data_IF_785914322086
#
_entry.id   IF_785914322086
#
_cell.length_a   1.000
_cell.length_b   1.000
_cell.length_c   1.000
_cell.angle_alpha   90.00
_cell.angle_beta   90.00
_cell.angle_gamma   90.00
#
_symmetry.space_group_name_H-M   'P 1'
#
loop_
_entity.id
_entity.type
_entity.pdbx_description
1 polymer ?
#
# COMPACT_ATOMS: atom_id res chain seq x y z
N UNK A 1 23.05 9.90 5.19
CA UNK A 1 22.10 10.20 4.03
C UNK A 1 22.92 11.68 3.16
N UNK A 2 22.95 11.54 1.76
CA UNK A 2 23.51 12.34 0.89
C UNK A 2 22.46 13.45 1.11
N UNK A 3 22.86 14.51 0.06
CA UNK A 3 21.57 15.63 -0.48
C UNK A 3 20.62 14.94 -1.38
N UNK A 4 21.17 14.34 -1.85
CA UNK A 4 20.17 13.54 -3.33
C UNK A 4 19.35 12.96 -2.64
N UNK A 5 19.74 12.00 -1.85
CA UNK A 5 18.70 11.13 -0.83
C UNK A 5 17.42 11.76 -0.14
N UNK A 6 17.86 12.87 0.47
CA UNK A 6 17.40 14.01 1.26
C UNK A 6 16.13 14.82 0.51
N UNK A 7 16.39 15.02 -0.61
CA UNK A 7 15.68 15.55 -1.34
C UNK A 7 14.77 14.38 -1.66
N UNK A 8 14.97 13.40 -2.42
CA UNK A 8 14.26 12.75 -2.47
C UNK A 8 12.68 12.18 -1.93
N UNK A 9 13.62 12.12 -0.79
CA UNK A 9 12.96 11.40 0.41
C UNK A 9 12.03 12.77 0.69
N UNK A 10 12.29 13.81 0.36
CA UNK A 10 11.13 15.06 1.11
C UNK A 10 10.16 15.17 -0.05
N UNK A 11 10.44 14.98 -1.37
CA UNK A 11 9.45 15.00 -2.56
C UNK A 11 8.43 13.62 -2.49
N UNK A 12 8.97 12.62 -1.90
CA UNK A 12 8.49 10.79 -1.92
C UNK A 12 7.72 11.46 -0.94
N UNK A 13 7.99 11.86 -0.02
CA UNK A 13 6.67 12.06 1.21
C UNK A 13 5.84 12.54 1.06
N UNK A 14 5.59 13.06 0.09
CA UNK A 14 3.97 14.05 -0.59
C UNK A 14 3.46 12.92 -1.16
N UNK A 15 4.03 12.16 -1.76
CA UNK A 15 3.14 11.28 -2.23
C UNK A 15 2.77 9.84 -1.38
N UNK A 16 1.73 9.44 -1.71
CA UNK A 16 0.77 8.42 -0.71
C UNK A 16 0.60 7.38 -1.61
N UNK A 17 1.19 6.34 -1.15
CA UNK A 17 1.08 4.60 -2.04
C UNK A 17 0.80 4.10 -1.19
N UNK A 18 -0.23 2.88 -2.03
CA UNK A 18 -0.81 2.14 -0.74
C UNK A 18 -0.77 0.01 -1.66
N UNK A 19 -0.35 -0.56 -0.56
CA UNK A 19 -0.25 -1.88 -1.38
C UNK A 19 -1.11 -2.90 -0.55
N UNK A 20 -2.12 -3.43 -1.25
CA UNK A 20 -2.80 -4.99 -1.10
C UNK A 20 -1.35 -5.69 -0.36
N UNK A 21 -2.72 -6.58 0.93
CA UNK A 21 -1.80 -7.64 1.36
C UNK A 21 -1.53 -9.29 0.74
N UNK A 22 -3.09 -9.41 0.21
CA UNK A 22 -2.75 -11.15 -0.11
C UNK A 22 -2.41 -11.32 -1.77
N UNK A 23 -1.66 -11.92 -1.74
CA UNK A 23 -1.06 -11.73 -3.30
C UNK A 23 0.06 -11.14 -3.80
N UNK A 24 0.47 -9.72 -2.98
CA UNK A 24 1.10 -8.91 -2.61
C UNK A 24 1.99 -8.89 -1.74
N UNK A 25 1.76 -8.06 -0.77
CA UNK A 25 2.80 -8.39 0.02
C UNK A 25 3.40 -9.52 0.80
N UNK A 26 2.61 -10.60 0.75
CA UNK A 26 3.16 -11.90 1.35
C UNK A 26 3.64 -12.43 0.11
N UNK A 27 4.31 -11.88 -0.98
CA UNK A 27 5.11 -12.57 -2.17
C UNK A 27 6.47 -12.21 -1.36
N UNK A 28 7.36 -12.84 -2.08
CA UNK A 28 9.23 -12.10 -2.30
C UNK A 28 9.63 -10.96 -2.49
N UNK A 29 8.14 -10.58 -3.94
CA UNK A 29 8.64 -9.54 -4.75
C UNK A 29 7.81 -8.14 -3.83
N UNK A 30 6.71 -8.61 -3.72
CA UNK A 30 5.47 -7.55 -3.11
C UNK A 30 6.58 -7.21 -1.37
N UNK A 31 7.25 -7.83 -0.85
CA UNK A 31 7.95 -7.43 0.16
C UNK A 31 8.74 -6.73 -0.14
N UNK A 32 9.94 -6.72 -1.41
CA UNK A 32 10.98 -6.13 -1.20
C UNK A 32 10.28 -4.51 -1.79
N UNK A 33 9.39 -4.70 -2.62
CA UNK A 33 8.87 -3.35 -3.50
C UNK A 33 8.58 -2.77 -2.47
N UNK A 34 7.41 -2.60 -1.29
CA UNK A 34 7.02 -2.06 -0.17
C UNK A 34 7.99 -1.39 0.87
N UNK A 35 9.32 -2.82 0.87
CA UNK A 35 10.69 -2.10 1.40
C UNK A 35 11.30 -1.29 0.76
N UNK A 36 11.27 -1.01 -0.12
CA UNK A 36 11.88 -0.08 -1.08
C UNK A 36 11.37 1.37 -1.09
N UNK A 37 10.05 1.13 -0.92
CA UNK A 37 9.09 2.30 -0.96
C UNK A 37 9.24 3.24 0.47
N UNK A 38 9.21 2.10 1.39
CA UNK A 38 9.57 2.95 2.37
C UNK A 38 10.90 3.50 2.75
N UNK A 39 12.34 2.71 2.36
CA UNK A 39 13.47 3.55 2.36
C UNK A 39 13.33 4.81 1.71
N UNK A 40 12.48 4.36 0.58
CA UNK A 40 12.68 6.02 -0.32
C UNK A 40 11.66 6.73 -0.20
N UNK A 41 11.28 6.57 1.09
CA UNK A 41 10.64 7.94 2.07
C UNK A 41 9.05 8.02 1.93
N UNK A 42 8.52 7.22 0.39
CA UNK A 42 6.80 7.56 0.26
C UNK A 42 6.15 7.10 1.78
N UNK A 43 5.24 7.77 1.17
CA UNK A 43 4.44 7.77 2.82
C UNK A 43 3.49 6.64 2.55
N UNK A 44 3.73 5.16 3.18
CA UNK A 44 3.16 3.94 2.59
C UNK A 44 1.85 3.27 4.00
N UNK A 45 1.27 2.91 2.93
CA UNK A 45 -0.30 2.29 3.21
C UNK A 45 -0.50 0.69 2.97
N UNK A 46 -0.81 -0.09 3.70
CA UNK A 46 -1.82 -1.03 3.58
C UNK A 46 -3.26 -1.47 3.80
N UNK A 47 -3.47 -1.72 2.80
CA UNK A 47 -4.97 -1.41 2.64
C UNK A 47 -5.68 -2.93 2.25
N UNK A 48 -6.02 -3.25 2.75
CA UNK A 48 -6.85 -4.97 2.70
C UNK A 48 -8.02 -5.27 2.48
N UNK A 49 -8.60 -6.02 1.79
CA UNK A 49 -10.31 -6.67 1.65
C UNK A 49 -10.20 -7.80 3.04
N UNK A 50 -9.22 -8.16 3.35
CA UNK A 50 -9.36 -8.78 4.63
C UNK A 50 -10.32 -7.79 5.83
N UNK A 51 -11.45 -8.91 6.68
CA UNK A 51 -11.95 -8.26 7.74
C UNK A 51 -10.80 -8.19 8.87
N UNK A 52 -11.73 -7.32 9.54
CA UNK A 52 -10.92 -6.46 11.07
C UNK A 52 -10.29 -8.05 11.63
N UNK A 53 -11.24 -9.20 11.75
CA UNK A 53 -10.94 -10.13 12.77
C UNK A 53 -9.12 -10.84 11.76
N UNK A 54 -9.32 -10.51 10.54
CA UNK A 54 -8.21 -11.43 10.50
C UNK A 54 -6.42 -10.37 10.02
N UNK A 55 -6.69 -9.02 11.02
CA UNK A 55 -5.97 -8.53 10.75
C UNK A 55 -4.51 -8.66 10.97
N UNK A 56 -4.33 -9.55 11.89
CA UNK A 56 -3.25 -9.86 12.67
C UNK A 56 -2.06 -10.40 12.16
N UNK A 57 -2.02 -11.02 11.18
CA UNK A 57 -0.86 -11.51 10.22
C UNK A 57 -0.58 -10.34 9.44
N UNK A 58 -1.29 -9.02 8.95
CA UNK A 58 -0.93 -8.40 8.70
C UNK A 58 -0.56 -7.03 9.12
N UNK A 59 -0.80 -6.94 10.57
CA UNK A 59 -0.10 -5.90 11.53
C UNK A 59 1.57 -7.16 11.88
N UNK A 60 1.53 -7.80 12.17
CA UNK A 60 2.93 -8.51 12.19
C UNK A 60 3.60 -7.84 11.18
N UNK A 61 3.06 -8.33 9.73
CA UNK A 61 4.00 -8.10 8.56
C UNK A 61 4.64 -6.63 8.66
N UNK A 62 3.59 -5.62 8.99
CA UNK A 62 4.03 -4.19 9.15
C UNK A 62 5.15 -4.48 10.20
N UNK A 63 4.99 -4.63 11.31
CA UNK A 63 5.96 -4.46 12.25
C UNK A 63 7.44 -4.82 11.63
N UNK A 64 7.52 -6.28 11.08
CA UNK A 64 8.62 -6.77 10.30
C UNK A 64 9.39 -5.87 9.45
N UNK A 65 8.43 -4.85 9.01
CA UNK A 65 9.35 -4.49 7.89
C UNK A 65 9.27 -2.47 8.53
N UNK A 66 8.96 -2.41 9.91
CA UNK A 66 9.02 -1.08 10.56
C UNK A 66 7.87 -0.22 9.96
N UNK A 67 7.29 -0.73 9.51
CA UNK A 67 5.83 0.26 9.06
C UNK A 67 4.51 0.11 10.30
N UNK A 68 3.87 1.38 10.94
CA UNK A 68 3.80 1.71 12.12
C UNK A 68 2.19 1.16 11.79
N UNK A 69 1.46 0.36 12.92
CA UNK A 69 0.42 -0.54 12.55
C UNK A 69 -0.81 0.31 12.32
N UNK A 70 -0.45 2.02 12.43
CA UNK A 70 -1.82 2.55 12.21
C UNK A 70 -2.04 3.00 10.78
N UNK A 71 -0.58 2.58 10.12
CA UNK A 71 -1.08 2.43 8.57
C UNK A 71 -1.28 1.39 7.90
N UNK A 72 -2.06 0.24 8.63
CA UNK A 72 -2.58 -0.63 8.26
C UNK A 72 -4.38 -0.66 7.97
N UNK A 73 -5.16 -1.04 7.21
CA UNK A 73 -6.22 -1.06 6.73
C UNK A 73 -6.67 -2.25 6.81
N UNK A 74 -7.65 -2.82 7.43
CA UNK A 74 -8.52 -3.94 7.07
C UNK A 74 -10.07 -3.60 7.00
N UNK A 75 -10.26 -3.69 5.55
CA UNK A 75 -11.71 -3.29 5.43
C UNK A 75 -13.29 -3.67 5.31
N UNK A 76 -12.63 -5.21 5.09
CA UNK A 76 -13.51 -6.25 5.08
C UNK A 76 -14.26 -6.47 3.30
N UNK A 77 -13.90 -5.56 2.74
CA UNK A 77 -14.44 -5.82 1.15
C UNK A 77 -13.74 -5.23 0.35
N UNK A 78 -13.88 -5.09 -1.24
CA UNK A 78 -12.92 -4.80 -2.39
C UNK A 78 -13.80 -3.23 -2.46
N UNK A 79 -14.68 -3.13 -1.95
CA UNK A 79 -15.76 -1.73 -2.26
C UNK A 79 -15.01 -1.13 -1.20
N UNK A 80 -15.14 -1.49 0.12
CA UNK A 80 -14.17 -0.60 1.00
C UNK A 80 -13.43 -0.22 0.60
N UNK A 81 -12.31 -0.93 0.01
CA UNK A 81 -10.89 -1.02 0.06
C UNK A 81 -10.84 0.24 -0.97
N UNK A 82 -11.51 0.14 -2.24
CA UNK A 82 -11.87 2.08 -2.78
C UNK A 82 -11.89 2.37 -2.34
N UNK A 83 -13.28 2.48 -1.33
CA UNK A 83 -13.39 3.58 -0.78
C UNK A 83 -12.29 4.72 0.63
N UNK A 84 -11.65 3.33 1.14
CA UNK A 84 -10.67 3.80 1.28
C UNK A 84 -9.37 4.55 1.03
N UNK A 85 -8.84 3.71 -0.41
CA UNK A 85 -8.22 4.60 -1.14
C UNK A 85 -8.34 5.66 -1.45
N UNK A 86 -9.78 6.40 -1.27
CA UNK A 86 -10.53 7.70 -1.97
C UNK A 86 -10.10 8.49 -0.89
N UNK A 87 -10.14 8.30 0.74
CA UNK A 87 -10.20 8.81 1.66
C UNK A 87 -9.46 9.36 2.08
N UNK A 88 -8.27 8.08 1.88
CA UNK A 88 -6.30 8.73 1.85
C UNK A 88 -5.69 9.69 1.33
N UNK A 89 -6.69 9.90 -0.27
CA UNK A 89 -5.41 10.58 -1.02
C UNK A 89 -4.86 10.12 -2.24
N UNK A 90 -5.03 8.39 -2.00
CA UNK A 90 -3.72 7.73 -2.88
C UNK A 90 -3.41 7.60 -4.61
N UNK A 91 -2.32 8.15 -4.41
CA UNK A 91 -1.73 8.48 -5.65
C UNK A 91 -1.37 7.04 -6.36
N UNK A 92 -1.22 5.98 -5.99
CA UNK A 92 -0.91 4.90 -6.14
C UNK A 92 -1.71 3.62 -5.60
N UNK A 93 -1.71 2.64 -5.87
CA UNK A 93 -2.39 1.32 -5.22
C UNK A 93 -1.74 0.55 -6.67
N UNK A 94 -0.88 -0.50 -5.32
CA UNK A 94 -0.82 -1.65 -5.92
C UNK A 94 -1.42 -2.91 -5.69
N UNK A 95 -2.25 -3.62 -6.39
CA UNK A 95 -3.45 -4.97 -6.21
C UNK A 95 -2.85 -5.87 -7.14
N UNK A 96 -3.39 -6.96 -6.91
CA UNK A 96 -3.05 -8.34 -7.99
C UNK A 96 -4.48 -8.54 -8.65
N UNK A 97 -5.80 -7.91 -7.55
CA UNK A 97 -7.43 -8.02 -8.55
C UNK A 97 -7.57 -6.99 -9.36
N UNK A 98 -7.56 -7.59 -10.38
CA UNK A 98 -8.06 -7.03 -11.61
C UNK A 98 -9.37 -5.61 -11.41
N UNK A 99 -10.27 -6.71 -11.26
CA UNK A 99 -11.89 -5.97 -10.56
C UNK A 99 -11.31 -4.44 -9.84
N UNK A 100 -10.58 -4.38 -8.67
CA UNK A 100 -9.68 -3.69 -8.07
C UNK A 100 -9.19 -2.13 -8.83
N UNK A 101 -8.28 -2.80 -10.21
CA UNK A 101 -7.20 -2.11 -10.88
C UNK A 101 -8.62 -1.32 -11.79
N UNK A 102 -9.23 -2.01 -12.36
CA UNK A 102 -10.45 -1.49 -13.26
C UNK A 102 -11.24 -0.10 -12.46
N UNK A 103 -11.91 -0.75 -11.40
CA UNK A 103 -12.46 0.26 -10.30
C UNK A 103 -11.70 1.60 -10.40
N UNK A 104 -10.06 1.62 -9.77
CA UNK A 104 -9.54 2.79 -9.88
C UNK A 104 -9.18 3.80 -11.03
N UNK A 105 -9.50 3.03 -12.47
CA UNK A 105 -9.47 3.86 -13.24
C UNK A 105 -10.87 5.35 -13.26
N UNK A 106 -12.18 5.20 -12.30
CA UNK A 106 -12.70 6.14 -12.58
C UNK A 106 -12.32 7.07 -11.34
N UNK A 107 -11.23 6.96 -10.52
CA UNK A 107 -10.49 7.92 -9.65
C UNK A 107 -9.31 8.65 -10.04
N UNK A 108 -8.93 9.50 -9.20
CA UNK A 108 -7.71 10.34 -9.01
C UNK A 108 -6.33 9.15 -8.80
N UNK A 109 -6.72 8.02 -8.28
CA UNK A 109 -5.86 7.08 -8.30
C UNK A 109 -4.96 6.13 -9.20
N UNK A 110 -3.82 5.76 -9.24
CA UNK A 110 -3.34 4.94 -10.23
C UNK A 110 -3.39 3.70 -9.59
N UNK A 111 -4.00 2.90 -10.23
CA UNK A 111 -3.73 0.99 -9.96
C UNK A 111 -2.76 0.61 -10.74
N UNK A 112 -1.96 -0.07 -10.20
CA UNK A 112 -0.79 -1.06 -10.44
C UNK A 112 -1.66 -2.25 -10.43
N UNK A 113 -1.20 -3.01 -11.37
CA UNK A 113 -1.60 -4.30 -11.43
C UNK A 113 -0.29 -5.32 -11.12
N UNK A 114 -0.20 -6.02 -9.83
CA UNK A 114 0.86 -7.06 -9.61
C UNK A 114 0.39 -7.99 -10.17
N UNK A 115 1.44 -8.88 -10.56
CA UNK A 115 1.71 -10.66 -10.79
C UNK A 115 2.72 -11.15 -10.25
N UNK A 116 2.58 -11.35 -8.80
CA UNK A 116 3.72 -11.79 -8.43
C UNK A 116 3.78 -13.25 -7.58
#
# INVERSE_FOLDING_TARGET
MNYVQRVKRHLNGHERISFDYDGVLNTINGRALIKRAITEGYNVFIISARNERNRKPVEEFAKEIGLNISRVYTVGSNKAKIEKIKELQITKHYDNNEDVIDALKETTTKGILTNY
#
